data_IF_291195543155
#
_entry.id   IF_291195543155
#
_cell.length_a   1.000
_cell.length_b   1.000
_cell.length_c   1.000
_cell.angle_alpha   90.00
_cell.angle_beta   90.00
_cell.angle_gamma   90.00
#
_symmetry.space_group_name_H-M   'P 1'
#
loop_
_entity.id
_entity.type
_entity.pdbx_description
1 polymer ?
#
# COMPACT_ATOMS: atom_id res chain seq x y z
N UNK A 1 -12.95 -24.44 30.40
CA UNK A 1 -11.08 -24.69 29.72
C UNK A 1 -11.20 -24.43 28.62
N UNK A 2 -10.57 -22.95 29.13
CA UNK A 2 -9.37 -22.44 27.55
C UNK A 2 -9.50 -22.62 26.20
N UNK A 3 -9.60 -22.05 25.66
CA UNK A 3 -9.68 -21.66 23.92
C UNK A 3 -8.02 -21.39 23.86
N UNK A 4 -7.69 -22.11 22.87
CA UNK A 4 -6.00 -21.61 22.54
C UNK A 4 -6.09 -20.42 21.64
N UNK A 5 -5.82 -19.57 22.18
CA UNK A 5 -5.15 -18.29 21.55
C UNK A 5 -3.99 -19.43 20.78
N UNK A 6 -4.26 -19.77 19.09
CA UNK A 6 -2.76 -20.09 18.76
C UNK A 6 -2.07 -18.51 17.91
N UNK A 7 -1.28 -18.28 18.70
CA UNK A 7 -0.14 -17.37 18.29
C UNK A 7 0.47 -18.50 17.03
N UNK A 8 0.18 -17.95 15.60
CA UNK A 8 0.74 -18.44 14.75
C UNK A 8 1.87 -17.73 14.19
N UNK A 9 3.00 -17.66 15.16
CA UNK A 9 4.06 -17.21 13.84
C UNK A 9 3.95 -16.57 12.49
N UNK A 10 4.64 -16.18 12.09
CA UNK A 10 4.98 -15.41 10.15
C UNK A 10 4.85 -17.01 9.30
N UNK A 11 6.08 -17.67 10.19
CA UNK A 11 6.93 -18.57 9.69
C UNK A 11 5.94 -19.85 9.75
N UNK A 12 5.25 -20.23 11.13
CA UNK A 12 4.19 -21.26 11.56
C UNK A 12 2.75 -21.07 10.13
N UNK A 13 2.48 -19.98 10.06
CA UNK A 13 1.29 -20.00 8.97
C UNK A 13 1.88 -20.21 7.56
N UNK A 14 3.16 -19.61 7.43
CA UNK A 14 3.60 -19.76 5.88
C UNK A 14 3.90 -21.16 5.62
N UNK A 15 4.52 -21.89 6.77
CA UNK A 15 4.49 -23.60 7.02
C UNK A 15 3.26 -24.69 6.72
N UNK A 16 2.46 -24.15 7.42
CA UNK A 16 1.21 -24.99 7.67
C UNK A 16 0.60 -24.93 6.08
N UNK A 17 0.28 -23.20 5.47
CA UNK A 17 -0.15 -23.09 4.47
C UNK A 17 0.72 -23.64 3.19
N UNK A 18 2.01 -23.53 3.38
CA UNK A 18 2.60 -24.72 2.34
C UNK A 18 2.47 -26.11 2.38
N UNK A 19 2.42 -26.86 3.29
CA UNK A 19 1.53 -27.89 3.59
C UNK A 19 0.05 -28.18 3.11
N UNK A 20 -0.81 -27.47 3.49
CA UNK A 20 -2.14 -27.37 2.70
C UNK A 20 -1.85 -27.27 0.84
N UNK A 21 -1.03 -26.67 0.61
CA UNK A 21 -1.00 -26.24 -1.05
C UNK A 21 0.07 -27.03 -1.38
N UNK A 22 0.15 -28.22 -0.79
CA UNK A 22 1.18 -28.98 -1.51
C UNK A 22 0.62 -30.50 -1.54
N UNK A 23 -0.83 -30.65 -1.32
CA UNK A 23 -2.05 -31.25 -1.47
C UNK A 23 -2.79 -30.85 -2.59
N UNK A 24 -2.97 -29.58 -3.05
CA UNK A 24 -2.79 -28.76 -4.21
C UNK A 24 -2.11 -29.05 -5.44
N UNK A 25 -1.49 -29.94 -5.71
CA UNK A 25 -0.34 -30.53 -6.79
C UNK A 25 -0.47 -29.37 -8.04
N UNK A 26 0.15 -29.00 -8.64
CA UNK A 26 0.26 -28.36 -10.03
C UNK A 26 -0.33 -27.02 -9.79
N UNK A 27 0.78 -26.08 -10.72
CA UNK A 27 -0.05 -24.41 -10.83
C UNK A 27 -1.39 -23.69 -9.99
N UNK A 28 -1.22 -23.13 -9.25
CA UNK A 28 -2.12 -22.46 -8.41
C UNK A 28 -2.90 -21.34 -9.77
N UNK A 29 -4.17 -21.96 -10.25
CA UNK A 29 -5.22 -21.27 -11.32
C UNK A 29 -5.72 -19.96 -10.58
N UNK A 30 -6.34 -19.10 -11.22
CA UNK A 30 -6.78 -18.07 -10.74
C UNK A 30 -7.32 -18.03 -9.59
N UNK A 31 -8.49 -18.79 -9.40
CA UNK A 31 -9.45 -19.17 -8.09
C UNK A 31 -9.03 -19.67 -7.19
N UNK A 32 -7.69 -20.59 -7.20
CA UNK A 32 -6.86 -20.53 -5.97
C UNK A 32 -6.43 -19.40 -5.61
N UNK A 33 -5.35 -18.71 -6.26
CA UNK A 33 -5.08 -17.44 -6.10
C UNK A 33 -6.01 -15.99 -5.19
N UNK A 34 -7.00 -16.07 -5.90
CA UNK A 34 -8.07 -15.27 -5.23
C UNK A 34 -8.49 -16.04 -3.99
N UNK A 35 -8.53 -17.27 -3.48
CA UNK A 35 -9.22 -17.44 -2.09
C UNK A 35 -7.93 -17.37 -1.46
N UNK A 36 -6.81 -17.32 -1.51
CA UNK A 36 -5.47 -17.14 -1.05
C UNK A 36 -5.05 -15.65 -0.72
N UNK A 37 -5.35 -15.04 -1.68
CA UNK A 37 -5.38 -13.68 -1.02
C UNK A 37 -6.34 -13.11 -0.41
N UNK A 38 -7.95 -13.39 -0.28
CA UNK A 38 -8.77 -13.55 0.48
C UNK A 38 -8.51 -13.62 2.07
N UNK A 39 -7.50 -14.87 2.06
CA UNK A 39 -7.27 -15.42 3.36
C UNK A 39 -6.17 -14.03 4.28
N UNK A 40 -5.57 -14.56 3.44
CA UNK A 40 -4.41 -13.06 3.49
C UNK A 40 -4.77 -11.60 3.82
N UNK A 41 -6.01 -11.17 3.04
CA UNK A 41 -6.73 -9.32 3.51
C UNK A 41 -7.24 -10.17 4.58
N UNK A 42 -8.13 -11.24 5.37
CA UNK A 42 -8.65 -11.21 6.32
C UNK A 42 -7.36 -10.99 7.81
N UNK A 43 -6.12 -11.86 7.59
CA UNK A 43 -5.02 -11.85 8.56
C UNK A 43 -4.26 -10.77 8.34
N UNK A 44 -3.83 -10.43 7.32
CA UNK A 44 -3.23 -8.88 7.29
C UNK A 44 -4.12 -7.54 8.29
N UNK A 45 -5.56 -7.95 7.83
CA UNK A 45 -6.23 -6.86 8.63
C UNK A 45 -5.74 -7.02 10.50
N UNK A 46 -6.01 -7.96 10.30
CA UNK A 46 -5.97 -8.56 12.43
C UNK A 46 -4.95 -8.02 12.44
N UNK A 47 -3.64 -8.83 12.29
CA UNK A 47 -2.04 -8.34 12.48
C UNK A 47 -1.71 -6.93 12.44
N UNK A 48 -2.32 -6.28 11.59
CA UNK A 48 -2.01 -4.14 11.92
C UNK A 48 -3.07 -3.94 12.81
N UNK A 49 -4.56 -4.46 13.03
CA UNK A 49 -5.36 -3.97 14.25
C UNK A 49 -4.80 -4.08 15.72
N UNK A 50 -3.40 -5.47 15.53
CA UNK A 50 -3.00 -5.56 16.90
C UNK A 50 -2.14 -4.56 17.52
N UNK A 51 -1.14 -3.71 16.62
CA UNK A 51 -0.48 -2.58 16.78
C UNK A 51 -0.79 -1.51 17.82
N UNK A 52 -0.78 -1.52 18.89
CA UNK A 52 -1.38 -0.52 19.75
C UNK A 52 -0.39 1.10 19.20
N UNK A 53 -1.47 2.29 19.68
CA UNK A 53 -1.04 3.49 19.12
C UNK A 53 0.12 4.29 19.00
N UNK A 54 0.99 3.65 20.38
CA UNK A 54 2.09 4.06 20.45
C UNK A 54 3.42 3.20 19.36
N UNK A 55 2.91 2.11 19.02
CA UNK A 55 3.73 1.16 18.60
C UNK A 55 3.51 1.92 17.11
N UNK A 56 2.05 2.38 16.68
CA UNK A 56 1.88 2.49 15.22
C UNK A 56 3.07 4.18 14.99
N UNK A 57 2.90 4.99 16.03
CA UNK A 57 3.48 6.39 15.93
C UNK A 57 4.83 6.52 16.11
N UNK A 58 5.41 5.40 16.67
CA UNK A 58 6.98 5.46 16.50
C UNK A 58 7.33 4.60 15.16
N UNK A 59 6.28 4.00 14.43
CA UNK A 59 6.79 2.79 13.22
C UNK A 59 6.79 4.47 12.27
N UNK A 60 5.19 4.96 12.12
CA UNK A 60 4.95 6.40 11.01
C UNK A 60 6.12 7.16 11.10
N UNK A 61 6.78 7.49 11.93
CA UNK A 61 7.30 8.54 12.26
C UNK A 61 9.25 7.96 11.60
N UNK A 62 9.04 6.83 11.79
CA UNK A 62 10.04 5.83 11.09
C UNK A 62 10.03 5.74 9.85
N UNK A 63 9.11 5.49 9.00
CA UNK A 63 8.77 4.95 8.04
C UNK A 63 8.68 6.56 7.00
N UNK A 64 8.07 7.57 7.87
CA UNK A 64 8.25 9.16 6.95
C UNK A 64 9.98 9.21 7.08
N UNK A 65 10.65 9.34 8.16
CA UNK A 65 12.15 9.52 8.12
C UNK A 65 13.12 9.23 7.22
N UNK A 66 12.47 7.47 6.68
CA UNK A 66 13.54 6.53 5.61
C UNK A 66 12.45 6.94 4.31
N UNK A 67 11.61 7.17 4.32
CA UNK A 67 10.93 8.05 2.86
C UNK A 67 11.85 9.25 2.68
N UNK A 68 12.03 10.19 2.96
CA UNK A 68 12.68 11.15 3.48
C UNK A 68 13.96 11.57 2.74
N UNK A 69 14.90 10.19 3.49
CA UNK A 69 16.50 9.90 3.53
C UNK A 69 16.31 9.50 2.26
N UNK A 70 15.35 8.68 1.33
CA UNK A 70 15.72 8.30 -0.50
C UNK A 70 16.01 9.36 -1.04
N UNK A 71 17.40 9.07 -1.96
CA UNK A 71 18.12 10.29 -2.54
C UNK A 71 16.98 10.71 -3.75
N UNK A 72 15.76 9.34 -4.59
CA UNK A 72 15.17 9.43 -5.51
C UNK A 72 13.75 10.51 -5.23
N UNK A 73 13.81 10.53 -3.68
CA UNK A 73 12.90 11.60 -3.12
C UNK A 73 12.95 13.35 -3.04
N UNK A 74 14.31 13.41 -3.03
CA UNK A 74 14.58 14.87 -2.97
C UNK A 74 14.26 15.35 -4.87
N UNK A 75 13.98 14.73 -4.99
CA UNK A 75 13.58 14.94 -6.71
C UNK A 75 12.35 15.01 -7.57
N UNK A 76 11.44 14.29 -6.53
CA UNK A 76 10.16 14.52 -6.55
C UNK A 76 9.51 16.01 -6.57
N UNK A 77 8.88 16.20 -7.84
CA UNK A 77 8.30 17.80 -7.94
C UNK A 77 6.43 17.23 -7.69
N UNK A 78 5.98 16.33 -8.49
CA UNK A 78 4.63 15.84 -8.08
C UNK A 78 4.58 14.14 -7.78
N UNK A 79 4.04 14.67 -6.38
CA UNK A 79 4.23 13.05 -5.62
C UNK A 79 2.84 12.79 -5.14
N UNK A 80 1.37 11.73 -5.93
CA UNK A 80 0.67 11.02 -5.38
C UNK A 80 0.44 10.21 -4.48
N UNK A 81 -0.29 10.63 -2.82
CA UNK A 81 -0.38 10.06 -1.60
C UNK A 81 -1.83 9.55 -1.68
N UNK A 82 -1.85 8.12 -1.14
CA UNK A 82 -3.40 8.09 -0.69
C UNK A 82 -3.69 9.27 0.80
N UNK A 83 -4.56 9.36 1.31
CA UNK A 83 -5.31 9.83 2.84
C UNK A 83 -5.43 8.30 3.51
N UNK A 84 -4.08 8.05 4.39
CA UNK A 84 -4.18 7.30 5.09
C UNK A 84 -5.41 7.59 6.41
N UNK A 85 -5.94 5.96 6.59
CA UNK A 85 -6.40 6.01 7.16
C UNK A 85 -5.65 5.40 8.76
N UNK A 86 -6.52 5.71 10.18
CA UNK A 86 -5.71 5.87 11.16
C UNK A 86 -4.64 3.99 11.60
N UNK A 87 -5.75 3.40 10.83
CA UNK A 87 -5.22 1.53 10.79
C UNK A 87 -3.63 1.53 9.90
N UNK A 88 -3.78 2.51 8.64
CA UNK A 88 -2.81 2.24 7.91
C UNK A 88 -1.28 2.89 8.22
N UNK A 89 0.08 3.02 7.48
CA UNK A 89 0.70 3.46 7.66
C UNK A 89 0.54 5.09 7.49
N UNK A 90 0.98 5.39 8.44
CA UNK A 90 0.62 7.32 8.23
C UNK A 90 1.23 8.04 6.91
N UNK A 91 0.44 8.86 6.00
CA UNK A 91 1.18 9.24 4.89
C UNK A 91 1.38 10.70 5.70
N UNK A 92 0.90 11.48 6.60
CA UNK A 92 0.79 13.09 7.36
C UNK A 92 2.35 13.37 7.57
N UNK A 93 2.98 12.85 7.86
CA UNK A 93 4.55 13.57 7.84
C UNK A 93 5.18 13.64 6.89
N UNK A 94 5.34 12.53 5.40
CA UNK A 94 5.50 12.45 4.56
C UNK A 94 5.27 13.65 3.80
N UNK A 95 3.72 14.30 3.37
CA UNK A 95 3.08 15.17 2.49
C UNK A 95 3.31 16.28 3.45
N UNK A 96 3.75 16.47 4.89
CA UNK A 96 3.99 17.95 5.49
C UNK A 96 5.14 18.16 5.01
N UNK A 97 6.07 16.87 5.48
CA UNK A 97 7.83 17.40 4.49
C UNK A 97 7.92 17.44 3.34
N UNK A 98 7.06 16.55 2.16
CA UNK A 98 7.21 16.90 0.93
C UNK A 98 6.36 18.25 0.24
N UNK A 99 5.86 19.36 1.06
CA UNK A 99 5.37 20.50 0.71
C UNK A 99 5.92 21.26 1.14
N UNK A 100 6.68 21.46 2.23
CA UNK A 100 8.06 21.99 3.33
C UNK A 100 9.03 21.88 2.39
N UNK A 101 9.43 21.07 1.14
CA UNK A 101 10.28 20.77 0.38
C UNK A 101 10.08 21.36 -1.49
N UNK A 102 8.63 21.63 -1.48
CA UNK A 102 8.38 22.12 -2.35
C UNK A 102 7.64 21.39 -3.51
N UNK A 103 7.43 20.16 -3.06
CA UNK A 103 6.66 19.13 -3.78
C UNK A 103 4.84 19.40 -3.68
N UNK A 104 4.59 19.07 -5.22
CA UNK A 104 2.82 19.39 -5.36
C UNK A 104 2.30 18.11 -5.06
N UNK A 105 1.47 17.90 -3.81
CA UNK A 105 0.69 16.82 -3.43
C UNK A 105 -0.96 16.68 -3.70
N UNK A 106 -0.68 15.51 -4.73
CA UNK A 106 -1.97 15.26 -4.99
C UNK A 106 -2.64 13.57 -5.19
N UNK A 107 -4.32 14.03 -4.67
CA UNK A 107 -4.69 12.84 -4.06
C UNK A 107 -5.36 12.38 -4.86
N UNK A 108 -5.58 10.83 -4.96
CA UNK A 108 -6.36 10.08 -5.66
C UNK A 108 -7.98 9.92 -5.72
N UNK A 109 -8.62 10.24 -6.82
CA UNK A 109 -9.94 10.57 -7.33
C UNK A 109 -10.47 9.31 -7.81
N UNK A 110 -11.99 9.29 -7.22
CA UNK A 110 -12.45 7.98 -7.70
C UNK A 110 -13.07 7.79 -8.98
N UNK A 111 -12.80 7.47 -10.36
CA UNK A 111 -13.61 7.74 -11.28
C UNK A 111 -14.24 6.45 -11.52
N UNK A 112 -15.63 6.98 -11.70
CA UNK A 112 -16.70 5.57 -11.74
C UNK A 112 -16.71 4.85 -12.97
N UNK A 113 -16.68 5.28 -13.98
CA UNK A 113 -16.93 5.27 -15.49
C UNK A 113 -15.73 4.08 -15.91
N UNK A 114 -14.67 4.75 -15.65
CA UNK A 114 -13.37 3.95 -16.05
C UNK A 114 -13.12 2.88 -14.59
N UNK A 115 -13.62 2.84 -13.70
CA UNK A 115 -13.64 1.98 -12.55
C UNK A 115 -11.83 2.49 -11.79
N UNK A 116 -11.30 3.25 -12.37
CA UNK A 116 -9.58 4.10 -11.77
C UNK A 116 -9.79 5.01 -11.28
N UNK A 117 -8.75 5.25 -10.80
CA UNK A 117 -8.35 6.49 -9.86
C UNK A 117 -7.40 7.95 -10.97
N UNK A 118 -7.80 8.81 -10.82
CA UNK A 118 -6.96 9.92 -11.07
C UNK A 118 -6.75 11.03 -10.17
N UNK A 119 -5.49 11.19 -10.46
CA UNK A 119 -4.90 12.49 -9.33
C UNK A 119 -4.99 14.06 -9.19
N UNK A 120 -5.79 14.64 -8.80
CA UNK A 120 -5.89 16.02 -8.45
C UNK A 120 -4.81 16.55 -7.24
N UNK A 121 -4.60 18.16 -7.38
CA UNK A 121 -3.98 18.87 -6.45
C UNK A 121 -4.83 19.33 -5.67
N UNK A 122 -4.59 19.68 -4.19
CA UNK A 122 -5.46 20.02 -3.21
C UNK A 122 -4.94 20.43 -2.30
N UNK A 123 -5.64 20.91 -1.01
CA UNK A 123 -4.93 21.27 0.27
C UNK A 123 -5.57 19.47 1.13
N UNK A 124 -5.37 19.33 1.81
CA UNK A 124 -6.00 17.81 2.94
C UNK A 124 -7.16 18.82 3.53
N UNK A 125 -7.13 20.38 3.75
CA UNK A 125 -8.90 20.55 4.16
C UNK A 125 -9.89 20.48 3.46
N UNK A 126 -9.19 20.69 1.77
CA UNK A 126 -10.28 20.93 0.86
C UNK A 126 -10.78 18.91 0.69
N UNK A 127 -10.30 17.90 1.34
CA UNK A 127 -10.83 16.75 0.51
C UNK A 127 -12.35 16.79 1.64
N UNK A 128 -13.10 15.58 0.72
CA UNK A 128 -14.25 15.51 1.21
C UNK A 128 -14.44 13.91 1.16
N UNK A 129 -15.51 13.85 2.58
CA UNK A 129 -15.48 12.52 2.35
C UNK A 129 -16.76 11.93 1.27
N UNK A 130 -16.24 11.46 0.75
CA UNK A 130 -17.32 10.50 -0.63
C UNK A 130 -17.24 8.79 -0.21
N UNK A 131 -17.35 8.32 -0.96
CA UNK A 131 -18.12 6.47 -1.31
C UNK A 131 -17.00 6.10 -0.14
N UNK A 132 -17.75 5.04 0.19
CA UNK A 132 -16.76 4.12 1.47
C UNK A 132 -16.10 5.09 2.53
N UNK A 133 -16.50 6.18 2.96
CA UNK A 133 -15.91 7.24 3.48
C UNK A 133 -14.06 7.68 3.57
N UNK A 134 -14.08 7.32 2.18
CA UNK A 134 -12.27 7.39 1.80
C UNK A 134 -12.84 9.30 1.51
N UNK A 135 -11.35 10.14 1.97
CA UNK A 135 -11.65 11.42 1.68
C UNK A 135 -11.14 11.45 0.45
N UNK A 136 -11.66 12.80 -0.92
CA UNK A 136 -11.39 12.69 -1.92
C UNK A 136 -11.18 14.04 -1.97
N UNK A 137 -10.35 14.32 -2.99
CA UNK A 137 -11.00 15.87 -4.32
C UNK A 137 -12.23 16.68 -4.34
N UNK A 138 -12.47 17.88 -4.63
CA UNK A 138 -13.64 17.95 -4.94
C UNK A 138 -13.27 17.67 -6.49
N UNK A 139 -14.72 17.82 -7.55
CA UNK A 139 -14.11 17.51 -8.79
C UNK A 139 -14.04 18.81 -9.52
N UNK A 140 -13.76 20.07 -9.23
CA UNK A 140 -13.02 20.98 -9.60
C UNK A 140 -11.56 21.46 -9.36
N UNK A 141 -11.46 20.55 -8.21
CA UNK A 141 -9.56 19.97 -8.39
C UNK A 141 -8.93 20.00 -9.20
N UNK A 142 -7.88 20.58 -9.56
CA UNK A 142 -7.16 20.36 -11.00
C UNK A 142 -6.64 19.00 -11.33
N UNK A 143 -7.08 18.00 -11.95
CA UNK A 143 -6.55 17.09 -12.09
C UNK A 143 -4.64 16.73 -13.23
N UNK A 144 -4.01 16.34 -12.67
CA UNK A 144 -2.87 16.20 -12.73
C UNK A 144 -2.63 15.20 -14.13
N UNK A 145 -2.04 15.05 -15.26
CA UNK A 145 -1.97 13.88 -15.93
C UNK A 145 -0.95 12.84 -15.02
N UNK A 146 -1.35 11.44 -15.41
CA UNK A 146 -0.63 10.68 -14.59
C UNK A 146 1.13 10.53 -14.77
N UNK A 147 1.24 10.91 -16.48
CA UNK A 147 2.60 10.81 -16.78
C UNK A 147 3.49 12.42 -16.39
N UNK A 148 2.89 13.39 -15.52
CA UNK A 148 3.32 13.98 -14.74
C UNK A 148 3.76 14.05 -13.61
N UNK A 149 3.15 12.82 -12.93
CA UNK A 149 3.42 12.55 -11.43
C UNK A 149 4.85 11.88 -11.36
N UNK A 150 5.55 12.53 -10.34
CA UNK A 150 7.21 11.51 -10.15
C UNK A 150 6.63 10.14 -9.24
N UNK A 151 6.37 10.01 -8.26
CA UNK A 151 6.15 9.22 -7.65
C UNK A 151 4.76 9.36 -6.98
N UNK A 152 4.04 7.75 -6.54
CA UNK A 152 2.66 7.62 -6.37
C UNK A 152 3.39 6.41 -4.64
N UNK A 153 3.29 7.27 -3.74
CA UNK A 153 2.62 6.49 -2.58
C UNK A 153 1.42 5.68 -2.52
N UNK A 154 1.54 4.09 -2.23
CA UNK A 154 0.67 2.86 -3.02
C UNK A 154 0.09 1.94 -1.79
N UNK A 155 -1.54 2.06 -1.64
CA UNK A 155 -1.64 1.87 -0.17
C UNK A 155 -1.57 0.10 -0.10
N UNK A 156 -1.22 -0.77 0.79
CA UNK A 156 -1.57 -2.32 0.37
C UNK A 156 -1.64 -2.74 2.10
N UNK A 157 -2.32 -3.85 2.15
CA UNK A 157 -2.25 -5.04 3.02
C UNK A 157 -1.16 -5.47 3.46
N UNK A 158 -0.60 -6.07 2.09
CA UNK A 158 0.39 -7.00 2.52
C UNK A 158 1.55 -6.81 1.03
N UNK A 159 2.87 -6.81 1.82
CA UNK A 159 3.47 -6.70 0.78
C UNK A 159 4.71 -7.99 0.71
N UNK A 160 5.34 -8.10 -0.74
CA UNK A 160 6.73 -8.97 -0.36
C UNK A 160 8.16 -8.38 -0.65
N UNK A 161 9.19 -8.73 -0.62
CA UNK A 161 10.20 -7.97 -1.15
C UNK A 161 10.52 -7.94 -2.26
N UNK A 162 9.70 -8.64 -3.23
CA UNK A 162 9.41 -8.91 -5.03
C UNK A 162 8.69 -7.44 -5.12
N UNK A 163 8.43 -6.77 -4.33
CA UNK A 163 7.37 -5.63 -4.80
C UNK A 163 6.06 -6.02 -5.02
N UNK A 164 5.54 -7.72 -4.94
CA UNK A 164 4.27 -7.67 -5.11
C UNK A 164 3.29 -7.08 -3.90
N UNK A 165 2.29 -6.66 -4.24
CA UNK A 165 1.34 -6.47 -3.18
C UNK A 165 -0.31 -6.71 -2.96
N UNK A 166 -0.63 -7.13 -1.62
CA UNK A 166 -2.08 -6.89 -1.58
C UNK A 166 -2.91 -6.24 -1.43
N UNK A 167 -3.75 -5.36 -2.31
CA UNK A 167 -4.64 -4.53 -1.98
C UNK A 167 -5.71 -5.10 -1.39
N UNK A 168 -6.70 -4.11 -1.31
CA UNK A 168 -8.07 -4.13 -0.65
C UNK A 168 -9.29 -5.17 -1.57
N UNK A 169 -8.94 -5.86 -2.56
CA UNK A 169 -9.10 -5.92 -3.77
C UNK A 169 -10.45 -5.83 -4.58
N UNK A 170 -10.40 -4.24 -4.83
CA UNK A 170 -11.05 -2.93 -5.96
C UNK A 170 -9.83 -3.19 -7.31
N UNK A 171 -8.55 -3.21 -7.21
CA UNK A 171 -7.69 -3.10 -8.29
C UNK A 171 -7.60 -2.10 -9.27
N UNK A 172 -8.02 -1.29 -7.75
CA UNK A 172 -8.12 0.45 -8.58
C UNK A 172 -6.73 0.85 -8.85
N UNK A 173 -5.44 0.59 -8.29
CA UNK A 173 -3.85 1.14 -8.13
C UNK A 173 -3.39 -0.10 -9.37
N UNK A 174 -3.79 -1.36 -9.36
CA UNK A 174 -3.41 -2.20 -9.93
C UNK A 174 -3.80 -1.67 -12.13
N UNK A 175 -4.99 -0.66 -12.04
CA UNK A 175 -5.48 -0.21 -13.64
C UNK A 175 -4.69 0.90 -13.48
N UNK A 176 -4.56 2.02 -12.23
CA UNK A 176 -3.34 3.17 -12.62
C UNK A 176 -1.83 2.78 -13.24
N UNK A 177 -1.81 1.94 -12.55
CA UNK A 177 -0.22 1.18 -12.47
C UNK A 177 0.54 0.35 -13.91
N UNK A 178 -0.57 -0.02 -14.26
CA UNK A 178 -0.05 -0.54 -15.97
C UNK A 178 0.20 0.50 -16.87
N UNK A 179 -0.39 2.18 -17.11
CA UNK A 179 0.19 2.74 -17.56
C UNK A 179 0.87 4.03 -16.71
N UNK A 180 1.65 3.65 -15.89
CA UNK A 180 2.25 4.95 -15.13
C UNK A 180 3.79 4.01 -15.04
N UNK A 181 4.84 5.28 -15.50
CA UNK A 181 6.01 4.60 -15.22
C UNK A 181 7.21 6.06 -14.05
N UNK A 182 6.39 6.52 -13.05
CA UNK A 182 7.54 6.82 -12.26
C UNK A 182 7.34 5.93 -10.98
N UNK A 183 7.72 6.48 -9.72
CA UNK A 183 8.24 5.66 -8.79
C UNK A 183 7.23 5.58 -8.33
N UNK A 184 7.30 4.00 -7.95
CA UNK A 184 5.95 3.58 -6.75
C UNK A 184 6.51 2.87 -5.80
N UNK A 185 6.25 3.93 -4.70
CA UNK A 185 6.63 3.91 -3.13
C UNK A 185 5.13 2.80 -2.10
N UNK A 186 5.52 2.34 -1.47
CA UNK A 186 4.77 1.79 -0.22
C UNK A 186 5.24 1.71 0.88
N UNK A 187 4.35 1.94 1.79
CA UNK A 187 4.63 2.34 3.23
C UNK A 187 3.92 1.28 4.02
N UNK A 188 4.69 0.35 5.04
CA UNK A 188 4.35 -0.56 5.80
C UNK A 188 4.97 -0.97 6.80
N UNK A 189 3.96 -1.46 8.07
CA UNK A 189 4.77 -2.24 8.84
C UNK A 189 5.45 -3.25 8.73
N UNK A 190 6.20 -3.57 9.56
CA UNK A 190 7.27 -4.97 8.98
C UNK A 190 6.10 -6.20 8.81
N UNK A 191 5.31 -5.80 9.61
CA UNK A 191 3.96 -7.11 10.13
C UNK A 191 3.43 -7.31 8.41
N UNK A 192 3.17 -6.05 7.57
CA UNK A 192 2.83 -6.27 6.33
C UNK A 192 3.86 -6.84 5.21
N UNK A 193 5.06 -7.27 6.17
CA UNK A 193 6.20 -7.84 5.01
C UNK A 193 6.28 -9.13 5.00
N UNK A 194 5.66 -9.68 4.05
CA UNK A 194 5.36 -11.36 3.87
C UNK A 194 6.81 -12.04 3.10
N UNK A 195 6.99 -13.25 3.62
CA UNK A 195 8.05 -13.69 2.53
C UNK A 195 7.37 -13.64 0.87
N UNK A 196 6.01 -14.29 0.93
CA UNK A 196 5.65 -13.86 -0.47
C UNK A 196 3.87 -13.43 -0.64
N UNK A 197 3.48 -12.66 -1.08
CA UNK A 197 2.34 -12.35 -1.97
C UNK A 197 2.02 -13.70 -3.33
N UNK A 198 0.42 -14.16 -2.87
CA UNK A 198 -0.12 -14.50 -3.75
C UNK A 198 -0.03 -13.26 -5.20
N UNK A 199 -0.02 -13.52 -6.26
CA UNK A 199 0.04 -12.49 -7.16
C UNK A 199 -1.06 -12.94 -9.18
N UNK A 200 -1.10 -12.60 -9.46
CA UNK A 200 -1.92 -12.78 -11.05
C UNK A 200 -1.37 -11.62 -11.81
N UNK A 201 -0.95 -12.27 -12.86
CA UNK A 201 -0.55 -11.66 -14.35
C UNK A 201 -0.63 -9.99 -14.16
N UNK A 202 -1.68 -9.39 -13.82
CA UNK A 202 -2.42 -8.13 -13.56
C UNK A 202 -1.98 -7.53 -12.49
N UNK A 203 -1.31 -7.89 -11.50
CA UNK A 203 -1.32 -7.33 -10.22
C UNK A 203 0.22 -6.74 -10.64
N UNK A 204 -0.05 -5.36 -10.04
CA UNK A 204 1.86 -4.20 -10.32
C UNK A 204 2.07 -3.88 -9.26
N UNK A 205 3.73 -3.92 -9.33
CA UNK A 205 4.67 -4.03 -8.30
C UNK A 205 4.92 -2.82 -8.19
N UNK A 206 5.44 -2.72 -6.67
CA UNK A 206 6.44 -1.58 -6.23
C UNK A 206 7.69 -1.80 -6.19
N UNK A 207 8.23 -0.21 -6.13
CA UNK A 207 9.89 -0.03 -6.83
C UNK A 207 10.48 -0.09 -5.19
N UNK A 208 9.74 -0.07 -4.17
CA UNK A 208 10.03 0.31 -2.77
C UNK A 208 8.97 0.07 -1.42
N UNK A 209 9.81 -0.54 -0.91
CA UNK A 209 8.72 -0.66 0.14
C UNK A 209 9.54 -0.07 1.64
N UNK A 210 9.14 1.26 2.34
CA UNK A 210 9.38 1.35 3.42
C UNK A 210 8.69 1.08 4.61
N UNK A 211 9.19 0.58 6.01
CA UNK A 211 8.87 0.18 7.10
C UNK A 211 9.29 0.99 8.31
N UNK A 212 9.73 0.77 9.44
CA UNK A 212 9.44 1.33 10.45
C UNK A 212 11.32 0.66 10.36
N UNK A 213 11.81 -0.53 10.26
CA UNK A 213 13.13 -0.91 10.55
C UNK A 213 13.92 -1.34 8.88
N UNK A 214 13.30 -0.84 7.51
CA UNK A 214 14.05 -1.46 6.28
C UNK A 214 13.15 -0.45 5.76
N UNK A 215 14.23 -0.35 4.32
CA UNK A 215 13.99 0.40 3.27
C UNK A 215 14.96 -0.71 2.21
N UNK A 216 13.36 -1.60 1.25
CA UNK A 216 13.68 -2.39 0.45
C UNK A 216 13.66 -1.74 -1.05
N UNK A 217 14.40 -2.05 -1.34
CA UNK A 217 14.44 -1.75 -3.02
C UNK A 217 13.96 -2.95 -4.01
N UNK A 218 12.72 -3.20 -4.36
CA UNK A 218 12.16 -4.56 -5.15
C UNK A 218 12.53 -4.68 -6.20
N UNK A 219 13.73 -5.65 -6.27
CA UNK A 219 14.08 -6.00 -7.54
C UNK A 219 12.61 -6.73 -8.40
N UNK A 220 12.88 -6.26 -9.90
CA UNK A 220 11.73 -6.58 -11.30
C UNK A 220 12.45 -7.78 -11.24
#
# INVERSE_FOLDING_TARGET
>A
MLGEELLISSHSFHFKFRLELSHYGETLNSTTIARLKEILRREAVRRRAALTAAERAQADAAIAGRFMALPQVTLLQELGVYWSTPEEASTREIVSRMREAGARILWPRWIPEASSLEFAAAHETELLAKRWGILEPSAEAPVIPLHRIDGLVIPGLAFDESGRRLGRGRGFYDRVLQNYRGLRFALAYDIQVLPEVPAEAHDERVDWILTETRTIACKK
#
